data_IF_728640642871
#
_entry.id   IF_728640642871
#
_cell.length_a   1.000
_cell.length_b   1.000
_cell.length_c   1.000
_cell.angle_alpha   90.00
_cell.angle_beta   90.00
_cell.angle_gamma   90.00
#
_symmetry.space_group_name_H-M   'P 1'
#
loop_
_entity.id
_entity.type
_entity.pdbx_description
1 polymer ?
#
# COMPACT_ATOMS: atom_id res chain seq x y z
N UNK A 1 17.21 33.14 -11.75
CA UNK A 1 18.92 33.59 -11.28
C UNK A 1 19.48 34.53 -12.13
N UNK A 2 18.81 35.10 -12.74
CA UNK A 2 19.22 36.51 -13.58
C UNK A 2 18.03 37.43 -13.57
N UNK A 3 18.11 38.30 -12.41
CA UNK A 3 16.77 39.30 -12.48
C UNK A 3 17.37 40.55 -11.76
N UNK A 4 16.85 42.04 -12.08
CA UNK A 4 17.63 42.99 -12.21
C UNK A 4 17.58 43.58 -10.40
N UNK A 5 17.06 42.47 -9.52
CA UNK A 5 17.78 42.67 -8.35
C UNK A 5 18.95 41.58 -8.08
N UNK A 6 19.41 40.84 -8.39
CA UNK A 6 20.36 40.12 -8.37
C UNK A 6 21.92 40.13 -8.03
N UNK A 7 21.85 41.27 -6.78
CA UNK A 7 23.42 41.43 -6.32
C UNK A 7 24.35 40.86 -5.64
N UNK A 8 23.85 39.51 -5.98
CA UNK A 8 24.69 38.11 -4.94
C UNK A 8 25.88 38.30 -5.50
N UNK A 9 26.30 38.43 -7.27
CA UNK A 9 27.43 38.03 -7.92
C UNK A 9 28.19 39.67 -7.55
N UNK A 10 28.02 40.68 -7.47
CA UNK A 10 28.51 42.25 -6.79
C UNK A 10 29.12 41.96 -5.12
N UNK A 11 27.80 41.44 -4.28
CA UNK A 11 28.33 41.37 -3.02
C UNK A 11 29.49 40.45 -2.55
N UNK A 12 29.52 39.44 -3.53
CA UNK A 12 30.28 38.13 -3.36
C UNK A 12 31.89 38.56 -3.67
N UNK A 13 32.28 39.62 -4.45
CA UNK A 13 33.49 40.78 -4.12
C UNK A 13 34.16 41.33 -3.24
N UNK A 14 32.63 41.89 -2.12
CA UNK A 14 32.92 42.49 -1.08
C UNK A 14 33.28 41.52 0.17
N UNK A 15 33.04 39.96 -0.17
CA UNK A 15 33.56 39.06 1.35
C UNK A 15 35.11 39.20 1.28
N UNK A 16 35.51 39.41 3.04
CA UNK A 16 37.02 39.12 3.14
C UNK A 16 37.77 38.29 2.41
N UNK A 17 38.60 38.44 2.29
CA UNK A 17 39.57 37.80 2.00
C UNK A 17 40.03 36.19 2.36
N UNK A 18 39.69 36.12 3.67
CA UNK A 18 40.12 35.25 4.71
C UNK A 18 39.23 34.40 4.63
N UNK A 19 37.59 34.45 3.77
CA UNK A 19 36.32 33.82 4.16
C UNK A 19 36.58 32.84 2.60
N UNK A 20 37.43 34.12 1.12
CA UNK A 20 37.37 33.47 0.24
C UNK A 20 38.77 31.87 0.58
N UNK A 21 39.78 32.23 1.22
CA UNK A 21 40.63 31.16 1.79
C UNK A 21 40.47 30.33 2.61
N UNK A 22 39.34 30.43 3.17
CA UNK A 22 38.64 29.05 4.02
C UNK A 22 38.33 28.15 4.01
N UNK A 23 37.87 27.54 2.72
CA UNK A 23 37.39 26.64 1.97
C UNK A 23 38.51 25.41 1.91
N UNK A 24 39.93 25.96 1.35
CA UNK A 24 41.17 25.37 0.66
C UNK A 24 41.81 25.25 2.24
N UNK A 25 41.82 25.64 3.26
CA UNK A 25 42.67 25.82 4.33
C UNK A 25 41.21 24.84 5.11
N UNK A 26 40.41 24.98 5.39
CA UNK A 26 39.60 23.45 5.75
C UNK A 26 39.43 22.36 4.96
N UNK A 27 39.80 22.20 3.00
CA UNK A 27 40.52 20.93 2.44
C UNK A 27 41.41 20.38 3.23
N UNK A 28 43.02 21.77 3.49
CA UNK A 28 43.83 20.99 3.91
C UNK A 28 43.79 20.21 5.35
N UNK A 29 43.45 20.73 5.96
CA UNK A 29 43.22 20.70 8.03
C UNK A 29 42.46 19.18 7.62
N UNK A 30 41.69 19.06 6.91
CA UNK A 30 40.83 17.66 6.47
C UNK A 30 41.58 16.72 5.83
N UNK A 31 42.07 16.76 5.03
CA UNK A 31 43.46 15.97 4.51
C UNK A 31 44.10 15.30 4.93
N UNK A 32 45.09 16.45 5.94
CA UNK A 32 46.04 16.47 6.71
C UNK A 32 45.35 15.40 8.15
N UNK A 33 44.18 15.81 8.65
CA UNK A 33 43.40 14.91 9.74
C UNK A 33 43.67 13.47 8.72
N UNK A 34 42.56 13.08 8.00
CA UNK A 34 42.75 12.21 7.34
C UNK A 34 44.17 11.09 6.86
N UNK A 35 44.84 11.98 6.92
CA UNK A 35 46.27 11.12 6.56
C UNK A 35 46.80 10.67 8.09
N UNK A 36 46.79 11.43 9.05
CA UNK A 36 47.24 10.84 10.58
C UNK A 36 46.31 10.03 10.86
N UNK A 37 44.70 10.08 10.47
CA UNK A 37 43.86 8.98 11.15
C UNK A 37 44.25 7.56 10.11
N UNK A 38 44.52 7.67 9.26
CA UNK A 38 44.29 6.37 8.34
C UNK A 38 45.47 5.65 8.03
N UNK A 39 46.92 6.43 7.65
CA UNK A 39 48.11 6.18 7.55
C UNK A 39 49.13 6.05 8.61
N UNK A 40 49.03 7.41 9.15
CA UNK A 40 50.21 7.33 10.67
C UNK A 40 49.54 6.86 11.55
N UNK A 41 48.61 6.46 12.06
CA UNK A 41 47.80 6.12 13.07
C UNK A 41 46.64 5.69 12.78
N UNK A 42 46.26 4.27 12.26
CA UNK A 42 44.63 3.34 12.27
C UNK A 42 44.12 3.00 13.37
N UNK A 43 45.19 3.15 14.36
CA UNK A 43 44.13 2.54 15.95
C UNK A 43 43.60 3.91 16.46
N UNK A 44 44.12 5.40 16.33
CA UNK A 44 42.75 7.09 16.60
C UNK A 44 41.79 6.17 16.56
N UNK A 45 41.22 6.44 15.07
CA UNK A 45 39.45 6.23 14.71
C UNK A 45 38.64 5.09 15.62
N UNK A 46 39.56 3.93 15.81
CA UNK A 46 38.86 2.58 16.59
C UNK A 46 38.65 3.71 18.26
N UNK A 47 39.38 3.42 18.58
CA UNK A 47 39.54 4.50 19.66
C UNK A 47 38.72 5.45 20.02
N UNK A 48 38.63 6.54 18.97
CA UNK A 48 37.69 7.55 18.96
C UNK A 48 35.96 6.82 19.07
N UNK A 49 35.83 5.45 18.23
CA UNK A 49 34.78 5.00 17.94
C UNK A 49 34.28 4.50 19.08
N UNK A 50 35.15 3.73 19.74
CA UNK A 50 35.07 3.07 21.18
C UNK A 50 34.20 4.48 22.52
N UNK A 51 34.80 5.30 22.70
CA UNK A 51 35.03 6.50 23.32
C UNK A 51 33.19 7.27 23.45
N UNK A 52 33.09 7.49 21.82
CA UNK A 52 32.07 7.69 21.16
C UNK A 52 31.23 6.73 20.31
N UNK A 53 30.61 5.77 21.44
CA UNK A 53 29.92 4.67 20.86
C UNK A 53 28.44 5.06 20.44
N UNK A 54 27.72 6.01 20.87
CA UNK A 54 26.13 6.40 20.68
C UNK A 54 26.93 7.50 19.20
N UNK A 55 27.69 8.43 19.35
CA UNK A 55 28.24 9.07 18.17
C UNK A 55 28.04 8.27 17.17
N UNK A 56 29.32 7.50 17.54
CA UNK A 56 29.54 6.33 15.92
C UNK A 56 28.68 5.73 15.24
N UNK A 57 27.49 5.26 16.42
CA UNK A 57 26.72 4.00 16.00
C UNK A 57 25.66 4.95 15.05
N UNK A 58 25.33 6.42 15.72
CA UNK A 58 24.54 7.23 15.10
C UNK A 58 24.55 7.32 13.50
N UNK A 59 25.62 8.37 13.57
CA UNK A 59 26.66 8.11 11.84
C UNK A 59 26.64 6.89 11.12
N UNK A 60 27.06 5.59 11.94
CA UNK A 60 26.83 4.41 11.09
C UNK A 60 25.81 4.14 10.39
N UNK A 61 24.87 3.85 11.11
CA UNK A 61 23.59 3.61 11.11
C UNK A 61 23.12 4.95 10.10
N UNK A 62 23.43 5.66 9.70
CA UNK A 62 23.29 6.63 8.38
C UNK A 62 21.86 7.57 9.11
N UNK A 63 22.11 7.75 10.29
CA UNK A 63 20.85 9.01 11.28
C UNK A 63 19.81 7.76 11.65
N UNK A 64 19.78 6.64 11.37
CA UNK A 64 18.52 5.71 11.96
C UNK A 64 17.74 6.52 10.18
N UNK A 65 17.65 7.01 9.33
CA UNK A 65 16.46 7.81 8.66
C UNK A 65 16.00 6.73 8.36
N UNK A 66 17.09 5.75 7.26
CA UNK A 66 16.27 4.64 6.39
C UNK A 66 15.53 3.40 7.58
N UNK A 67 15.90 3.78 8.74
CA UNK A 67 14.94 2.64 9.47
C UNK A 67 13.75 3.18 10.01
N UNK A 68 13.80 4.52 10.22
CA UNK A 68 12.69 4.91 10.70
C UNK A 68 11.54 5.46 9.55
N UNK A 69 11.77 5.25 8.29
CA UNK A 69 11.41 5.68 7.50
C UNK A 69 10.67 4.29 6.98
N UNK A 70 11.36 3.05 6.88
CA UNK A 70 10.79 1.58 6.91
C UNK A 70 9.88 1.26 7.57
N UNK A 71 9.70 1.74 9.21
CA UNK A 71 9.17 1.52 10.44
C UNK A 71 8.04 1.93 10.06
N UNK A 72 7.82 3.45 9.77
CA UNK A 72 6.96 4.47 9.76
C UNK A 72 5.91 4.08 8.48
N UNK A 73 6.64 4.47 7.27
CA UNK A 73 5.60 4.70 6.42
C UNK A 73 5.62 3.18 5.83
N UNK A 74 6.85 2.54 5.43
CA UNK A 74 7.08 1.08 4.54
C UNK A 74 6.03 -0.27 5.51
N UNK A 75 6.32 -0.14 6.94
CA UNK A 75 5.99 -1.30 7.42
C UNK A 75 4.28 -1.00 7.62
N UNK A 76 4.18 0.05 7.91
CA UNK A 76 2.54 1.09 7.62
C UNK A 76 1.77 1.12 6.83
N UNK A 77 1.99 1.51 5.51
CA UNK A 77 1.82 1.19 4.37
C UNK A 77 1.00 -0.51 3.82
N UNK A 78 2.38 -1.24 4.25
CA UNK A 78 1.83 -2.99 4.14
C UNK A 78 1.17 -3.42 4.74
N UNK A 79 1.10 -2.90 6.21
CA UNK A 79 0.20 -3.07 6.94
C UNK A 79 -0.84 -2.98 6.89
N UNK A 80 -1.11 -1.46 6.72
CA UNK A 80 -2.80 -1.15 6.13
C UNK A 80 -3.28 -1.90 4.95
N UNK A 81 -2.54 -1.85 4.21
CA UNK A 81 -2.79 -3.01 2.51
C UNK A 81 -3.52 -4.22 2.82
N UNK A 82 -2.78 -4.56 3.81
CA UNK A 82 -3.07 -6.58 4.34
C UNK A 82 -4.23 -6.23 4.78
N UNK A 83 -4.63 -5.44 6.01
CA UNK A 83 -5.89 -5.04 6.65
C UNK A 83 -6.59 -4.70 5.23
N UNK A 84 -6.49 -4.19 4.65
CA UNK A 84 -7.31 -3.66 3.74
C UNK A 84 -8.00 -4.76 2.77
N UNK A 85 -7.36 -5.37 2.44
CA UNK A 85 -7.15 -6.85 1.64
C UNK A 85 -8.05 -7.61 2.39
N UNK A 86 -7.59 -8.17 3.64
CA UNK A 86 -8.48 -9.11 4.10
C UNK A 86 -9.23 -8.70 4.96
N UNK A 87 -9.49 -7.92 4.86
CA UNK A 87 -10.53 -7.47 5.91
C UNK A 87 -12.02 -6.80 4.51
N UNK A 88 -11.26 -6.28 3.88
CA UNK A 88 -12.64 -5.60 2.97
C UNK A 88 -12.45 -6.59 1.48
N UNK A 89 -12.23 -7.48 1.45
CA UNK A 89 -11.85 -8.14 -0.21
C UNK A 89 -12.37 -9.92 1.17
N UNK A 90 -11.42 -10.05 1.08
CA UNK A 90 -11.75 -11.66 2.23
C UNK A 90 -13.06 -11.61 2.92
N UNK A 91 -13.46 -10.95 3.63
CA UNK A 91 -14.66 -11.16 4.39
C UNK A 91 -16.12 -10.85 3.44
N UNK A 92 -15.71 -9.84 2.49
CA UNK A 92 -17.19 -9.56 2.19
C UNK A 92 -16.64 -10.45 0.62
N UNK A 93 -16.00 -10.84 -0.24
CA UNK A 93 -16.32 -11.86 -0.93
C UNK A 93 -16.58 -13.11 -0.68
N UNK A 94 -16.11 -13.77 0.34
CA UNK A 94 -15.96 -14.63 0.97
C UNK A 94 -17.36 -14.97 1.81
N UNK A 95 -17.49 -14.07 2.41
CA UNK A 95 -19.15 -14.22 3.28
C UNK A 95 -20.24 -13.80 2.32
N UNK A 96 -20.22 -13.23 1.49
CA UNK A 96 -21.17 -13.27 0.38
C UNK A 96 -21.48 -14.03 -0.54
N UNK A 97 -20.22 -14.78 -1.13
CA UNK A 97 -20.63 -16.53 -2.51
C UNK A 97 -20.79 -16.84 -1.19
N UNK A 98 -20.29 -17.28 -0.01
CA UNK A 98 -20.47 -18.88 0.53
C UNK A 98 -21.64 -18.69 1.20
N UNK A 99 -22.73 -18.07 1.88
CA UNK A 99 -23.61 -17.09 2.08
C UNK A 99 -24.84 -17.58 1.33
N UNK A 100 -24.66 -17.44 -0.32
CA UNK A 100 -25.15 -17.73 -1.07
C UNK A 100 -25.65 -19.23 -1.74
N UNK A 101 -23.81 -19.77 -1.68
CA UNK A 101 -23.96 -21.00 -2.23
C UNK A 101 -24.46 -22.03 -1.29
N UNK A 102 -23.93 -21.75 -0.09
CA UNK A 102 -24.47 -22.72 1.03
C UNK A 102 -26.06 -22.73 1.39
N UNK A 103 -26.39 -21.35 1.32
CA UNK A 103 -27.75 -21.10 1.63
C UNK A 103 -28.52 -21.34 0.79
N UNK A 104 -28.65 -20.25 -0.23
CA UNK A 104 -29.97 -20.77 -1.56
C UNK A 104 -29.94 -21.60 -2.15
N UNK A 105 -29.25 -22.04 -2.52
CA UNK A 105 -28.59 -23.10 -3.49
C UNK A 105 -29.35 -24.25 -2.99
N UNK A 106 -29.05 -24.89 -1.66
CA UNK A 106 -29.39 -25.69 -1.44
C UNK A 106 -30.99 -25.83 -1.12
N UNK A 107 -31.48 -24.71 -0.67
CA UNK A 107 -33.16 -24.63 -0.45
C UNK A 107 -33.66 -24.77 -1.40
N UNK A 108 -33.35 -23.84 -2.68
CA UNK A 108 -34.16 -24.15 -3.79
C UNK A 108 -33.96 -25.26 -4.53
N UNK A 109 -33.31 -25.91 -4.30
CA UNK A 109 -32.87 -27.69 -4.63
C UNK A 109 -33.71 -28.15 -4.01
N UNK A 110 -33.67 -28.50 -2.78
CA UNK A 110 -34.95 -28.88 -1.66
C UNK A 110 -36.32 -28.64 -1.90
N UNK A 111 -36.99 -27.32 -2.65
CA UNK A 111 -37.89 -26.83 -2.48
C UNK A 111 -38.42 -27.71 -4.43
N UNK A 112 -37.37 -27.51 -4.92
CA UNK A 112 -37.75 -28.17 -6.15
C UNK A 112 -37.85 -29.61 -6.31
N UNK A 113 -37.56 -29.88 -5.64
CA UNK A 113 -37.12 -31.48 -5.12
C UNK A 113 -38.23 -32.00 -4.59
N UNK A 114 -39.22 -31.01 -3.70
CA UNK A 114 -40.25 -31.99 -3.14
C UNK A 114 -41.51 -31.41 -3.61
N UNK A 115 -41.36 -30.78 -4.46
CA UNK A 115 -42.67 -30.37 -5.86
C UNK A 115 -42.79 -31.57 -6.83
N UNK A 116 -41.42 -32.50 -7.09
CA UNK A 116 -41.39 -33.41 -7.98
C UNK A 116 -41.75 -34.64 -7.19
N UNK A 117 -43.05 -34.34 -6.56
CA UNK A 117 -44.32 -35.43 -6.08
C UNK A 117 -44.38 -37.17 -6.22
N UNK A 118 -43.83 -37.38 -7.75
CA UNK A 118 -43.63 -38.49 -8.62
C UNK A 118 -44.90 -39.18 -8.77
N UNK A 119 -46.13 -38.43 -8.61
CA UNK A 119 -48.14 -38.19 -9.03
C UNK A 119 -48.01 -37.94 -10.54
N UNK A 120 -48.34 -39.00 -11.45
CA UNK A 120 -49.23 -38.57 -12.53
C UNK A 120 -50.09 -37.60 -12.71
N UNK A 121 -51.16 -37.84 -11.29
CA UNK A 121 -52.03 -36.77 -11.43
C UNK A 121 -51.61 -35.33 -11.53
N UNK A 122 -50.59 -34.83 -10.00
CA UNK A 122 -50.34 -33.67 -9.94
C UNK A 122 -49.63 -33.38 -11.20
N UNK A 123 -49.14 -33.76 -11.81
CA UNK A 123 -48.16 -33.31 -12.97
C UNK A 123 -48.93 -32.89 -14.90
N UNK A 124 -50.21 -34.03 -14.48
CA UNK A 124 -51.19 -33.64 -15.63
C UNK A 124 -52.36 -32.10 -15.27
N UNK A 125 -52.70 -32.11 -13.92
CA UNK A 125 -53.00 -30.96 -13.56
C UNK A 125 -52.14 -29.80 -13.25
N UNK A 126 -51.09 -30.03 -13.29
CA UNK A 126 -50.41 -28.79 -13.72
C UNK A 126 -50.33 -28.17 -14.76
N UNK A 127 -50.48 -29.22 -16.08
CA UNK A 127 -50.53 -29.04 -17.32
C UNK A 127 -51.37 -28.16 -17.88
N UNK A 128 -52.82 -28.37 -17.13
CA UNK A 128 -53.92 -28.12 -17.75
C UNK A 128 -53.80 -26.81 -16.95
N UNK A 129 -53.62 -26.69 -15.98
CA UNK A 129 -53.38 -25.37 -15.60
C UNK A 129 -52.39 -23.73 -15.94
N UNK A 130 -51.37 -24.74 -16.61
CA UNK A 130 -50.27 -24.03 -17.30
C UNK A 130 -50.70 -23.26 -18.71
N UNK A 131 -51.79 -24.72 -19.34
CA UNK A 131 -52.03 -24.23 -20.94
C UNK A 131 -53.26 -22.92 -20.18
N UNK A 132 -54.17 -23.55 -19.45
CA UNK A 132 -55.55 -22.46 -19.18
C UNK A 132 -55.09 -20.49 -18.68
N UNK A 133 -53.89 -21.01 -18.40
CA UNK A 133 -52.91 -19.27 -17.72
C UNK A 133 -52.42 -18.60 -19.12
N UNK A 134 -51.65 -19.53 -19.67
CA UNK A 134 -50.78 -19.04 -21.13
C UNK A 134 -52.33 -18.77 -22.41
N UNK A 135 -53.37 -19.41 -22.13
CA UNK A 135 -54.41 -18.97 -23.53
C UNK A 135 -55.00 -17.74 -22.39
N UNK A 136 -55.41 -17.70 -21.28
CA UNK A 136 -56.04 -16.26 -20.65
C UNK A 136 -55.14 -15.19 -20.82
N UNK A 137 -53.52 -15.36 -20.86
CA UNK A 137 -52.78 -14.33 -21.18
C UNK A 137 -52.72 -13.99 -22.30
N UNK A 138 -52.80 -14.94 -23.05
CA UNK A 138 -52.69 -14.64 -24.57
C UNK A 138 -54.01 -13.86 -24.85
N UNK A 139 -54.79 -14.33 -24.19
CA UNK A 139 -56.25 -13.69 -24.63
C UNK A 139 -56.67 -12.28 -24.30
N UNK A 140 -55.87 -12.12 -23.04
CA UNK A 140 -55.93 -10.68 -22.47
C UNK A 140 -55.02 -9.47 -22.74
N UNK A 141 -53.67 -9.97 -23.38
CA UNK A 141 -52.49 -8.94 -24.12
C UNK A 141 -52.90 -9.10 -25.71
N UNK A 142 -53.20 -10.75 -26.02
CA UNK A 142 -53.70 -10.39 -28.01
C UNK A 142 -55.14 -9.92 -28.12
N UNK A 143 -56.01 -9.67 -26.76
CA UNK A 143 -57.20 -8.97 -27.64
C UNK A 143 -57.29 -7.31 -26.90
N UNK A 144 -55.86 -7.20 -26.76
CA UNK A 144 -56.12 -5.56 -26.40
C UNK A 144 -55.10 -4.22 -27.21
N UNK A 145 -55.27 -4.82 -28.80
CA UNK A 145 -54.80 -3.91 -29.84
C UNK A 145 -55.78 -4.89 -30.97
#
# INVERSE_FOLDING_TARGET
LVGEGNHVLHDAHEVPDWVKVSPFVAMVLGLAGAIVFYVLRPEWPARLAENQRHLYQFLLNKWYFDEIYDAIFTRGAKGLGRFLWKRGDGDVIDGTINGVAMGAVPWVTRLTGRWQSGYLFTYAFAMVIGVVLLVSWVAIVGGGN
#
